data_IF_867062503287
#
_entry.id   IF_867062503287
#
_cell.length_a   1.000
_cell.length_b   1.000
_cell.length_c   1.000
_cell.angle_alpha   90.00
_cell.angle_beta   90.00
_cell.angle_gamma   90.00
#
_symmetry.space_group_name_H-M   'P 1'
#
loop_
_entity.id
_entity.type
_entity.pdbx_description
1 polymer ?
#
# COMPACT_ATOMS: atom_id res chain seq x y z
N UNK A 1 -39.45 -11.24 -28.18
CA UNK A 1 -39.29 -11.70 -27.13
C UNK A 1 -38.23 -11.19 -26.59
N UNK A 2 -38.09 -10.28 -26.22
CA UNK A 2 -37.13 -9.53 -25.30
C UNK A 2 -37.36 -9.80 -23.46
N UNK A 3 -36.84 -10.71 -23.08
CA UNK A 3 -36.64 -10.82 -21.33
C UNK A 3 -36.29 -10.01 -20.73
N UNK A 4 -36.74 -8.77 -19.83
CA UNK A 4 -36.47 -8.04 -19.17
C UNK A 4 -36.07 -8.64 -18.02
N UNK A 5 -34.54 -8.94 -17.61
CA UNK A 5 -34.27 -9.48 -16.21
C UNK A 5 -34.67 -8.48 -15.18
N UNK A 6 -35.42 -8.14 -14.50
CA UNK A 6 -35.67 -7.32 -13.33
C UNK A 6 -34.73 -8.03 -12.03
N UNK A 7 -33.75 -7.35 -12.17
CA UNK A 7 -33.27 -7.45 -10.84
C UNK A 7 -33.58 -7.12 -9.39
N UNK A 8 -34.41 -8.15 -8.44
CA UNK A 8 -34.77 -7.06 -7.37
C UNK A 8 -33.93 -7.39 -6.34
N UNK A 9 -33.55 -6.10 -5.67
CA UNK A 9 -33.29 -5.23 -4.83
C UNK A 9 -33.50 -5.57 -3.46
N UNK A 10 -33.90 -7.08 -2.73
CA UNK A 10 -33.65 -6.92 -1.91
C UNK A 10 -32.71 -6.70 -0.46
N UNK A 11 -34.00 -5.67 0.07
CA UNK A 11 -33.44 -4.69 1.48
C UNK A 11 -33.12 -6.00 2.53
N UNK A 12 -32.02 -5.66 3.32
CA UNK A 12 -31.79 -6.05 4.72
C UNK A 12 -30.76 -5.14 5.12
N UNK A 13 -31.06 -3.99 5.89
CA UNK A 13 -31.12 -3.85 7.41
C UNK A 13 -30.14 -4.17 8.22
N UNK A 14 -29.31 -2.83 8.29
CA UNK A 14 -28.71 -2.35 9.75
C UNK A 14 -29.39 -2.02 10.56
N UNK A 15 -29.02 -2.50 11.81
CA UNK A 15 -29.23 -1.87 13.21
C UNK A 15 -28.49 -0.57 13.48
N UNK A 16 -29.17 0.00 14.66
CA UNK A 16 -28.40 0.92 15.21
C UNK A 16 -28.35 0.70 16.95
N UNK A 17 -27.44 0.26 17.65
CA UNK A 17 -27.05 1.34 19.04
C UNK A 17 -25.80 0.38 19.65
N UNK A 18 -24.89 1.14 19.55
CA UNK A 18 -24.11 1.79 20.88
C UNK A 18 -24.54 1.11 22.05
N UNK A 19 -22.72 0.86 22.33
CA UNK A 19 -22.51 0.17 24.10
C UNK A 19 -20.61 0.12 24.47
N UNK A 20 -20.11 1.17 24.73
CA UNK A 20 -19.43 1.53 25.61
C UNK A 20 -18.03 0.81 25.96
N UNK A 21 -16.95 0.94 26.20
CA UNK A 21 -15.94 1.32 26.91
C UNK A 21 -15.60 0.85 28.24
N UNK A 22 -13.89 0.31 28.02
CA UNK A 22 -13.25 0.45 29.38
C UNK A 22 -12.30 -0.99 29.31
N UNK A 23 -10.94 -0.46 29.13
CA UNK A 23 -10.37 0.67 30.22
C UNK A 23 -9.28 -0.48 31.38
N UNK A 24 -8.39 -1.14 31.19
CA UNK A 24 -7.13 -1.07 32.37
C UNK A 24 -5.88 -1.82 31.54
N UNK A 25 -5.02 -0.95 32.14
CA UNK A 25 -3.16 -1.19 32.13
C UNK A 25 -2.98 -2.62 32.49
N UNK A 26 -2.09 -3.20 31.91
CA UNK A 26 -1.34 -4.47 32.76
C UNK A 26 0.04 -4.42 32.67
N UNK A 27 0.92 -4.12 33.57
CA UNK A 27 2.43 -3.50 33.30
C UNK A 27 3.42 -4.99 33.17
N UNK A 28 4.17 -4.69 32.60
CA UNK A 28 5.60 -5.74 32.50
C UNK A 28 6.42 -5.57 33.53
N UNK A 29 6.58 -6.73 34.84
CA UNK A 29 7.48 -6.98 35.23
C UNK A 29 8.98 -6.96 34.80
N UNK A 30 9.85 -6.14 35.45
CA UNK A 30 11.14 -6.13 35.06
C UNK A 30 11.57 -7.31 36.11
N UNK A 31 12.62 -8.11 36.14
CA UNK A 31 13.69 -8.98 36.85
C UNK A 31 14.80 -9.12 36.52
N UNK A 32 15.88 -8.14 37.03
CA UNK A 32 17.02 -8.81 36.75
C UNK A 32 17.81 -9.69 38.07
N UNK A 33 19.27 -10.67 37.85
CA UNK A 33 20.10 -10.82 38.62
C UNK A 33 20.59 -12.29 37.76
N UNK A 34 21.60 -11.86 37.26
CA UNK A 34 23.22 -11.97 37.37
C UNK A 34 23.90 -13.14 38.13
N UNK A 35 24.82 -13.64 37.32
CA UNK A 35 26.21 -14.49 37.47
C UNK A 35 26.83 -15.20 36.57
N UNK A 36 28.10 -14.31 35.99
CA UNK A 36 29.51 -15.37 35.66
C UNK A 36 29.72 -15.90 34.49
N UNK A 37 30.56 -15.80 33.48
CA UNK A 37 31.93 -15.64 33.32
C UNK A 37 32.47 -17.09 32.97
N UNK A 38 32.79 -17.22 31.64
CA UNK A 38 34.11 -17.88 31.38
C UNK A 38 34.78 -16.71 29.98
N UNK A 39 35.98 -16.66 30.18
CA UNK A 39 36.65 -16.38 29.14
C UNK A 39 37.75 -17.05 28.26
N UNK A 40 38.16 -16.95 27.35
CA UNK A 40 39.12 -17.81 26.34
C UNK A 40 39.18 -16.89 25.18
N UNK A 41 41.04 -16.31 25.68
CA UNK A 41 42.01 -15.61 24.75
C UNK A 41 42.22 -16.16 23.32
N UNK A 42 42.11 -15.53 22.18
CA UNK A 42 43.17 -15.08 21.17
C UNK A 42 43.06 -14.13 20.46
N UNK A 43 43.81 -13.62 20.60
CA UNK A 43 44.35 -11.80 19.53
C UNK A 43 44.83 -12.47 18.55
N UNK A 44 44.54 -11.72 17.58
CA UNK A 44 45.79 -11.21 16.61
C UNK A 44 45.37 -10.45 15.42
N UNK A 45 45.88 -9.51 15.44
CA UNK A 45 46.26 -8.02 14.49
C UNK A 45 46.18 -8.38 13.49
N UNK A 46 46.35 -7.58 11.93
CA UNK A 46 47.13 -7.50 11.03
C UNK A 46 46.29 -6.30 10.34
N UNK A 47 47.02 -5.41 10.77
CA UNK A 47 46.91 -3.90 9.68
C UNK A 47 47.36 -3.55 7.60
N UNK A 48 46.91 -3.11 7.21
CA UNK A 48 46.72 -2.36 6.15
C UNK A 48 45.96 -1.62 5.33
N UNK A 49 46.61 -0.08 5.08
CA UNK A 49 45.84 1.07 5.06
C UNK A 49 45.99 1.06 3.46
N UNK A 50 45.11 1.77 2.64
CA UNK A 50 44.97 2.63 1.53
C UNK A 50 44.77 2.54 0.04
N UNK A 51 43.80 2.41 -0.62
CA UNK A 51 43.35 3.38 -1.68
C UNK A 51 41.96 3.75 -1.95
N UNK A 52 41.17 4.81 -1.93
CA UNK A 52 41.20 5.43 -2.93
C UNK A 52 39.89 5.40 -4.27
N UNK A 53 38.88 5.59 -4.32
CA UNK A 53 37.94 5.60 -4.98
C UNK A 53 37.24 6.51 -4.64
N UNK A 54 37.32 7.85 -4.48
CA UNK A 54 35.89 8.92 -4.60
C UNK A 54 35.82 9.08 -6.02
N UNK A 55 34.18 9.18 -6.37
CA UNK A 55 33.82 9.74 -6.96
C UNK A 55 32.47 9.76 -6.98
N UNK A 56 32.48 11.05 -5.72
CA UNK A 56 30.77 12.02 -5.81
C UNK A 56 29.48 11.72 -6.99
N UNK A 57 29.21 10.90 -6.60
CA UNK A 57 27.66 11.10 -7.68
C UNK A 57 26.46 11.35 -7.05
N UNK A 58 25.88 12.55 -6.62
CA UNK A 58 25.40 12.73 -5.41
C UNK A 58 23.99 12.77 -5.94
N UNK A 59 23.17 11.19 -6.40
CA UNK A 59 22.17 10.96 -6.60
C UNK A 59 21.08 11.25 -5.20
N UNK A 60 20.70 12.72 -5.35
CA UNK A 60 19.36 12.83 -4.01
C UNK A 60 18.93 11.36 -3.89
N UNK A 61 19.34 10.58 -2.71
CA UNK A 61 18.41 9.07 -2.81
C UNK A 61 17.41 9.57 -1.90
N UNK A 62 16.25 10.09 -2.06
CA UNK A 62 15.36 10.09 -1.59
C UNK A 62 14.73 8.67 -0.49
N UNK A 63 15.01 9.29 0.85
CA UNK A 63 14.86 8.16 1.79
C UNK A 63 13.32 8.16 1.57
N UNK A 64 13.53 6.53 0.72
CA UNK A 64 12.01 5.77 0.51
C UNK A 64 12.05 5.79 1.98
N UNK A 65 10.83 5.75 2.53
CA UNK A 65 9.91 5.03 3.66
C UNK A 65 10.18 3.73 4.10
N UNK A 66 11.03 3.50 4.66
CA UNK A 66 11.66 1.56 4.99
C UNK A 66 10.66 0.70 4.43
N UNK A 67 9.07 1.29 4.24
CA UNK A 67 7.94 0.20 4.06
C UNK A 67 7.86 0.29 2.38
N UNK A 68 8.23 1.03 1.78
CA UNK A 68 7.99 1.01 0.00
C UNK A 68 8.70 0.15 -0.50
N UNK A 69 7.93 -0.54 -1.80
CA UNK A 69 8.69 -1.08 -2.63
C UNK A 69 9.00 -0.46 -3.62
N UNK A 70 10.47 -1.06 -3.41
CA UNK A 70 11.47 -0.18 -4.83
C UNK A 70 10.64 0.03 -6.13
N UNK A 71 10.08 0.82 -6.52
CA UNK A 71 9.52 1.39 -8.21
C UNK A 71 8.30 0.99 -7.66
N UNK A 72 7.39 1.30 -6.38
CA UNK A 72 6.24 1.77 -6.10
C UNK A 72 5.83 3.38 -6.10
N UNK A 73 4.86 4.03 -6.93
CA UNK A 73 4.90 5.29 -7.30
C UNK A 73 3.86 5.98 -6.61
N UNK A 74 2.94 4.89 -5.48
CA UNK A 74 1.68 5.97 -4.65
C UNK A 74 2.05 5.43 -3.38
N UNK A 75 3.26 4.91 -2.74
CA UNK A 75 3.50 4.33 -1.37
C UNK A 75 2.22 4.99 -0.26
N UNK A 76 2.18 6.36 -0.34
CA UNK A 76 0.91 6.93 0.37
C UNK A 76 -0.45 6.56 0.49
N UNK A 77 -0.98 5.39 -0.71
CA UNK A 77 -2.15 5.62 -0.55
C UNK A 77 -2.46 3.99 0.22
N UNK A 78 -1.27 3.37 0.72
CA UNK A 78 -1.43 2.35 1.77
C UNK A 78 -1.04 2.86 3.29
N UNK A 79 0.09 3.49 3.07
CA UNK A 79 0.79 4.10 4.05
C UNK A 79 0.08 5.17 5.22
N UNK A 80 -1.07 6.20 4.38
CA UNK A 80 -1.64 7.17 5.71
C UNK A 80 -3.06 7.51 4.41
N UNK A 81 -4.35 8.27 5.28
CA UNK A 81 -5.18 8.75 4.75
C UNK A 81 -4.69 9.95 3.79
N UNK A 82 -5.15 9.95 2.55
CA UNK A 82 -5.07 11.22 1.91
C UNK A 82 -6.54 11.83 2.02
N UNK A 83 -6.58 13.32 1.56
CA UNK A 83 -7.15 14.60 2.08
C UNK A 83 -8.02 14.78 0.59
N UNK A 84 -8.98 15.26 0.68
CA UNK A 84 -9.89 15.46 -0.25
C UNK A 84 -9.42 16.95 -1.18
N UNK A 85 -8.18 17.47 -0.53
CA UNK A 85 -7.68 18.77 -1.57
C UNK A 85 -6.27 18.26 -1.82
N UNK A 86 -6.00 16.95 -1.25
CA UNK A 86 -4.64 16.74 -1.66
C UNK A 86 -5.01 16.21 -2.80
N UNK A 87 -6.00 15.45 -3.47
CA UNK A 87 -6.55 14.42 -4.40
C UNK A 87 -7.53 15.43 -5.42
N UNK A 88 -8.35 16.25 -4.90
CA UNK A 88 -8.22 17.83 -5.87
C UNK A 88 -7.65 17.74 -7.10
N UNK A 89 -6.21 17.80 -6.85
CA UNK A 89 -5.07 18.52 -7.90
C UNK A 89 -4.92 17.46 -8.62
N UNK A 90 -5.16 15.91 -8.47
CA UNK A 90 -4.63 14.62 -9.27
C UNK A 90 -5.87 14.79 -10.23
N UNK A 91 -4.47 14.29 -11.78
CA UNK A 91 -5.43 14.03 -13.27
C UNK A 91 -5.72 12.57 -12.84
N UNK A 92 -6.77 12.15 -14.16
CA UNK A 92 -7.14 11.00 -14.70
C UNK A 92 -6.28 9.98 -14.66
N UNK A 93 -5.22 9.86 -15.35
CA UNK A 93 -4.17 9.04 -15.51
C UNK A 93 -3.40 9.03 -14.16
N UNK A 94 -2.95 9.85 -13.61
CA UNK A 94 -2.70 9.49 -11.98
C UNK A 94 -3.57 8.68 -11.15
N UNK A 95 -4.93 9.32 -10.97
CA UNK A 95 -6.25 8.72 -10.26
C UNK A 95 -5.75 7.29 -10.51
N UNK A 96 -5.97 7.20 -11.93
CA UNK A 96 -6.66 5.61 -12.46
C UNK A 96 -5.37 4.70 -12.04
N UNK A 97 -3.87 5.04 -12.17
CA UNK A 97 -2.60 4.49 -11.84
C UNK A 97 -2.45 4.37 -10.24
N UNK A 98 -2.99 5.13 -9.41
CA UNK A 98 -2.82 4.95 -8.22
C UNK A 98 -3.59 3.79 -7.74
N UNK A 99 -5.24 3.90 -8.31
CA UNK A 99 -5.67 3.04 -8.01
C UNK A 99 -5.26 1.56 -8.35
N UNK A 100 -5.26 1.39 -9.69
CA UNK A 100 -4.70 0.12 -10.14
C UNK A 100 -3.10 -0.30 -9.48
N UNK A 101 -2.39 0.31 -8.78
CA UNK A 101 -1.59 0.16 -7.81
C UNK A 101 -1.75 -0.61 -6.72
N UNK A 102 -3.02 -0.07 -6.12
CA UNK A 102 -3.60 -0.28 -4.80
C UNK A 102 -3.91 -1.77 -4.83
N UNK A 103 -4.91 -1.98 -6.35
CA UNK A 103 -5.05 -3.44 -6.52
C UNK A 103 -4.11 -4.28 -7.05
N UNK A 104 -2.84 -4.09 -7.43
CA UNK A 104 -1.59 -4.61 -8.20
C UNK A 104 -0.86 -5.22 -6.85
N UNK A 105 -0.69 -4.27 -5.98
CA UNK A 105 -0.02 -4.89 -4.49
C UNK A 105 -0.59 -6.16 -3.42
N UNK A 106 -1.92 -6.66 -4.20
CA UNK A 106 -2.71 -7.46 -3.39
C UNK A 106 -3.11 -8.49 -4.66
N UNK A 107 -2.21 -8.64 -5.83
CA UNK A 107 -2.20 -9.53 -6.08
C UNK A 107 -3.47 -9.68 -7.77
N UNK A 108 -3.94 -8.54 -7.86
CA UNK A 108 -5.21 -8.61 -8.88
C UNK A 108 -5.12 -8.76 -10.18
N UNK A 109 -5.09 -9.54 -11.11
CA UNK A 109 -4.69 -10.12 -12.30
C UNK A 109 -5.56 -8.74 -13.07
N UNK A 110 -4.91 -7.70 -14.23
CA UNK A 110 -5.84 -6.78 -14.91
C UNK A 110 -6.22 -7.61 -16.42
N UNK A 111 -7.38 -7.32 -17.15
CA UNK A 111 -7.87 -7.83 -18.43
C UNK A 111 -7.47 -7.11 -19.41
N UNK A 112 -7.22 -5.70 -18.83
CA UNK A 112 -6.57 -4.49 -19.63
C UNK A 112 -4.94 -4.63 -20.65
N UNK A 113 -4.64 -4.93 -21.43
CA UNK A 113 -3.39 -5.60 -21.83
C UNK A 113 -2.78 -4.02 -21.09
N UNK A 114 -2.88 -2.88 -21.59
CA UNK A 114 -1.87 -2.39 -21.59
C UNK A 114 -1.65 -1.85 -19.42
N UNK A 115 -2.90 -2.15 -18.81
CA UNK A 115 -2.42 -1.75 -16.97
C UNK A 115 -1.41 -3.06 -17.12
N UNK A 116 -2.18 -4.69 -17.29
CA UNK A 116 -1.13 -5.49 -17.06
C UNK A 116 0.25 -5.46 -17.86
N UNK A 117 0.14 -5.09 -18.84
CA UNK A 117 1.82 -4.64 -18.68
C UNK A 117 3.10 -3.81 -18.43
N UNK A 118 2.34 -2.69 -17.33
CA UNK A 118 2.95 -1.84 -16.87
C UNK A 118 2.75 -2.61 -15.98
N UNK A 119 2.39 -3.20 -15.18
CA UNK A 119 2.50 -3.87 -13.64
C UNK A 119 3.34 -5.21 -14.39
N UNK A 120 3.51 -5.92 -14.66
CA UNK A 120 3.76 -6.75 -15.06
C UNK A 120 5.89 -6.55 -14.97
N UNK A 121 5.98 -5.39 -15.48
CA UNK A 121 7.36 -5.15 -15.17
C UNK A 121 7.68 -4.60 -14.53
N UNK A 122 7.25 -5.26 -13.42
CA UNK A 122 7.26 -4.20 -11.55
C UNK A 122 7.84 -5.35 -10.99
N UNK A 123 8.86 -5.36 -10.11
CA UNK A 123 9.72 -6.26 -9.62
C UNK A 123 8.75 -7.12 -8.07
N UNK A 124 8.08 -6.01 -7.74
CA UNK A 124 7.19 -5.70 -6.65
C UNK A 124 5.58 -6.92 -6.89
N UNK A 125 5.42 -6.81 -8.21
CA UNK A 125 4.39 -7.19 -8.80
C UNK A 125 3.72 -8.95 -8.78
N UNK A 126 3.00 -9.41 -7.75
CA UNK A 126 3.20 -10.77 -7.97
C UNK A 126 1.76 -11.25 -8.33
N UNK A 127 1.32 -11.20 -9.42
CA UNK A 127 -0.09 -11.56 -10.03
C UNK A 127 -1.12 -13.26 -9.04
N UNK A 128 -1.80 -13.48 -8.69
CA UNK A 128 -2.54 -14.34 -8.06
C UNK A 128 -3.78 -14.86 -9.02
N UNK A 129 -3.08 -15.83 -9.53
CA UNK A 129 -4.58 -16.45 -10.22
C UNK A 129 -6.00 -16.82 -9.98
N UNK A 130 -6.64 -15.94 -10.69
CA UNK A 130 -7.97 -15.53 -10.79
C UNK A 130 -9.09 -15.31 -9.43
N UNK A 131 -7.72 -14.15 -9.37
CA UNK A 131 -7.79 -12.78 -7.78
C UNK A 131 -7.85 -11.39 -8.88
N UNK A 132 -9.29 -11.15 -9.36
CA UNK A 132 -9.38 -9.71 -10.03
C UNK A 132 -9.85 -8.94 -8.32
N UNK A 133 -9.62 -7.63 -9.12
CA UNK A 133 -9.77 -6.23 -8.42
C UNK A 133 -11.00 -6.27 -7.29
N UNK A 134 -12.18 -7.22 -7.73
CA UNK A 134 -13.24 -7.24 -7.32
C UNK A 134 -13.03 -7.92 -5.49
N UNK A 135 -12.29 -9.23 -6.25
CA UNK A 135 -12.03 -10.20 -5.27
C UNK A 135 -11.20 -9.67 -4.01
N UNK A 136 -9.88 -8.39 -4.65
CA UNK A 136 -9.39 -8.15 -3.76
C UNK A 136 -10.00 -6.83 -2.43
N UNK A 137 -11.50 -6.45 -2.97
CA UNK A 137 -11.86 -4.99 -1.86
C UNK A 137 -12.02 -5.83 -0.79
N UNK A 138 -12.45 -6.93 -0.32
CA UNK A 138 -12.40 -7.46 1.16
C UNK A 138 -10.74 -7.35 1.65
N UNK A 139 -9.99 -7.62 1.48
CA UNK A 139 -8.63 -7.37 1.34
C UNK A 139 -7.73 -5.93 1.67
N UNK A 140 -8.34 -5.50 1.16
CA UNK A 140 -7.62 -3.78 1.46
C UNK A 140 -7.78 -3.38 2.98
N UNK A 141 -6.82 -2.71 3.38
CA UNK A 141 -6.64 -2.09 4.49
C UNK A 141 -7.55 -1.34 4.92
N UNK A 142 -7.76 -0.48 6.21
CA UNK A 142 -8.72 0.57 6.24
C UNK A 142 -8.32 1.96 5.79
N UNK A 143 -6.94 2.06 5.50
CA UNK A 143 -6.68 3.10 4.88
C UNK A 143 -6.52 2.76 3.71
N UNK A 144 -6.86 2.12 2.87
CA UNK A 144 -6.46 1.87 1.44
C UNK A 144 -8.10 1.69 1.18
N UNK A 145 -9.05 0.83 1.54
CA UNK A 145 -10.77 1.41 1.54
C UNK A 145 -10.74 3.32 1.20
N UNK A 146 -10.43 3.61 2.75
CA UNK A 146 -10.81 5.23 2.53
C UNK A 146 -10.13 5.98 1.18
N UNK A 147 -8.70 5.59 0.87
CA UNK A 147 -8.22 6.52 -0.22
C UNK A 147 -8.90 5.49 -1.41
N UNK A 148 -8.91 4.58 -1.61
CA UNK A 148 -9.74 3.77 -2.77
C UNK A 148 -11.42 4.59 -3.22
N UNK A 149 -11.87 4.98 -2.20
CA UNK A 149 -13.14 5.39 -1.98
C UNK A 149 -12.77 7.32 -2.62
N UNK A 150 -11.74 7.70 -2.31
CA UNK A 150 -11.60 9.07 -2.34
C UNK A 150 -11.34 9.00 -3.91
N UNK A 151 -9.77 8.39 -4.55
CA UNK A 151 -9.41 8.46 -5.65
C UNK A 151 -10.83 8.27 -6.77
N UNK A 152 -11.69 6.96 -6.10
CA UNK A 152 -13.01 6.56 -6.81
C UNK A 152 -13.99 7.52 -7.19
N UNK A 153 -13.95 8.19 -6.22
CA UNK A 153 -15.00 9.76 -6.10
C UNK A 153 -14.38 10.62 -7.35
N UNK A 154 -13.21 11.14 -7.21
CA UNK A 154 -12.63 11.66 -8.18
C UNK A 154 -11.91 11.46 -9.16
N UNK A 155 -11.89 10.33 -9.80
CA UNK A 155 -11.80 9.63 -10.97
C UNK A 155 -13.69 10.15 -11.79
N UNK A 156 -14.42 10.08 -10.87
CA UNK A 156 -16.05 10.15 -11.74
C UNK A 156 -15.82 11.71 -11.94
N UNK A 157 -15.87 12.43 -10.78
CA UNK A 157 -15.55 13.79 -11.14
C UNK A 157 -14.98 14.42 -12.67
N UNK A 158 -13.56 13.50 -12.57
CA UNK A 158 -13.31 13.55 -13.87
C UNK A 158 -13.37 13.10 -15.26
N UNK A 159 -14.27 11.90 -14.98
CA UNK A 159 -14.75 11.64 -16.44
C UNK A 159 -16.33 12.32 -16.41
N UNK A 160 -16.81 13.14 -15.12
CA UNK A 160 -18.19 13.98 -15.55
C UNK A 160 -17.54 15.16 -16.19
N UNK A 161 -16.33 15.85 -16.18
CA UNK A 161 -15.75 16.26 -16.66
C UNK A 161 -15.30 16.59 -18.07
N UNK A 162 -15.29 15.50 -18.58
CA UNK A 162 -14.36 14.83 -19.69
C UNK A 162 -12.81 14.92 -19.72
N UNK A 163 -12.49 14.81 -18.53
CA UNK A 163 -10.96 15.40 -18.43
C UNK A 163 -9.78 13.63 -18.29
N UNK A 164 -10.83 12.42 -19.27
CA UNK A 164 -10.17 11.27 -18.64
C UNK A 164 -9.14 11.02 -19.77
N UNK A 165 -9.08 11.68 -20.68
CA UNK A 165 -8.36 11.59 -22.02
C UNK A 165 -6.27 11.40 -21.53
#
# INVERSE_FOLDING_TARGET
>A
MALLVACPCLMFATCISLGRNGGSNAGYPIATSDGQREQTTSEQSIDDPGEGFSATDSGDYASYPDSAYLGEHFPETRQRKLSATEVSGWQFKKVRYAINEIFARHGATFKTDSIRKQFESMSWYEPIVGRDPQSVLGLLSGVEKHNLKLLGARRKELEKLGLDK
#
